data_IF_071600068493
#
_entry.id   IF_071600068493
#
_cell.length_a   1.000
_cell.length_b   1.000
_cell.length_c   1.000
_cell.angle_alpha   90.00
_cell.angle_beta   90.00
_cell.angle_gamma   90.00
#
_symmetry.space_group_name_H-M   'P 1'
#
loop_
_entity.id
_entity.type
_entity.pdbx_description
1 polymer ?
#
# COMPACT_ATOMS: atom_id res chain seq x y z
N UNK A 1 30.87 65.65 -13.89
CA UNK A 1 30.15 65.19 -13.31
C UNK A 1 29.23 64.18 -13.04
N UNK A 2 29.39 63.08 -13.59
CA UNK A 2 28.36 61.82 -14.08
C UNK A 2 28.55 60.95 -12.82
N UNK A 3 27.12 60.54 -11.83
CA UNK A 3 27.46 59.79 -10.81
C UNK A 3 27.22 58.16 -12.15
N UNK A 4 28.50 57.20 -11.21
CA UNK A 4 28.02 55.62 -11.35
C UNK A 4 27.58 55.07 -10.24
N UNK A 5 26.37 55.29 -10.37
CA UNK A 5 26.16 54.08 -9.07
C UNK A 5 24.72 53.18 -9.72
N UNK A 6 25.15 52.49 -10.29
CA UNK A 6 23.94 51.51 -11.20
C UNK A 6 24.86 50.02 -12.09
N UNK A 7 25.10 49.20 -11.07
CA UNK A 7 25.47 47.76 -11.34
C UNK A 7 25.52 46.28 -10.25
N UNK A 8 25.88 47.42 -9.15
CA UNK A 8 26.68 46.16 -7.69
C UNK A 8 25.44 45.83 -7.26
N UNK A 9 23.57 46.68 -7.60
CA UNK A 9 22.59 46.34 -6.66
C UNK A 9 21.65 45.27 -7.31
N UNK A 10 21.73 44.53 -8.81
CA UNK A 10 20.76 44.04 -9.78
C UNK A 10 21.76 42.59 -9.33
N UNK A 11 22.79 42.54 -9.28
CA UNK A 11 23.79 40.98 -8.54
C UNK A 11 23.69 40.11 -7.63
N UNK A 12 23.24 40.49 -6.36
CA UNK A 12 22.33 40.39 -5.15
C UNK A 12 21.39 39.89 -5.16
N UNK A 13 20.19 40.42 -5.97
CA UNK A 13 18.84 39.84 -5.97
C UNK A 13 18.69 38.78 -6.71
N UNK A 14 19.59 38.17 -7.88
CA UNK A 14 19.92 36.63 -8.54
C UNK A 14 20.25 36.01 -7.65
N UNK A 15 21.26 35.91 -7.06
CA UNK A 15 21.37 35.22 -6.07
C UNK A 15 20.47 34.10 -5.20
N UNK A 16 19.81 35.61 -4.25
CA UNK A 16 19.12 35.31 -3.60
C UNK A 16 17.89 34.23 -3.96
N UNK A 17 17.29 34.53 -4.99
CA UNK A 17 15.88 33.75 -5.44
C UNK A 17 16.00 32.26 -5.90
N UNK A 18 18.18 32.32 -6.40
CA UNK A 18 18.46 30.68 -6.66
C UNK A 18 18.21 30.36 -5.72
N UNK A 19 18.96 30.59 -4.51
CA UNK A 19 18.84 29.70 -3.31
C UNK A 19 17.72 29.70 -2.86
N UNK A 20 16.83 30.37 -2.86
CA UNK A 20 15.11 30.50 -1.98
C UNK A 20 14.42 29.70 -2.85
N UNK A 21 14.39 29.05 -3.92
CA UNK A 21 13.96 27.98 -5.01
C UNK A 21 14.40 26.64 -4.82
N UNK A 22 15.66 26.44 -4.10
CA UNK A 22 16.01 24.93 -3.94
C UNK A 22 15.84 24.44 -2.86
N UNK A 23 15.65 24.69 -2.03
CA UNK A 23 14.82 24.43 -0.77
C UNK A 23 14.33 24.13 -0.09
N UNK A 24 13.14 24.54 -1.16
CA UNK A 24 11.60 24.03 -0.95
C UNK A 24 11.19 22.13 -1.34
N UNK A 25 12.85 22.03 -2.09
CA UNK A 25 12.68 20.46 -2.45
C UNK A 25 13.05 19.21 -1.50
N UNK A 26 13.68 19.92 -0.36
CA UNK A 26 14.23 19.14 0.51
C UNK A 26 13.54 19.32 1.83
N UNK A 27 12.78 19.58 2.30
CA UNK A 27 11.96 19.86 3.56
C UNK A 27 10.43 18.82 3.27
N UNK A 28 10.53 17.98 2.44
CA UNK A 28 9.57 17.35 2.46
C UNK A 28 10.40 15.85 2.51
N UNK A 29 10.77 15.44 3.54
CA UNK A 29 11.54 13.71 3.75
C UNK A 29 10.98 13.12 3.12
N UNK A 30 12.09 12.22 2.57
CA UNK A 30 11.72 11.56 1.79
C UNK A 30 10.43 10.41 2.08
N UNK A 31 9.41 10.65 1.46
CA UNK A 31 8.24 10.04 1.45
C UNK A 31 8.65 8.38 0.59
N UNK A 32 9.82 7.73 1.41
CA UNK A 32 9.98 6.36 0.58
C UNK A 32 9.66 5.68 1.16
N UNK A 33 8.60 4.69 -0.15
CA UNK A 33 8.08 3.18 0.64
C UNK A 33 9.05 2.03 0.06
N UNK A 34 10.19 2.40 0.23
CA UNK A 34 11.49 1.58 0.37
C UNK A 34 11.77 0.97 1.96
N UNK A 35 11.74 -0.54 1.86
CA UNK A 35 11.74 -0.98 3.39
C UNK A 35 10.83 -2.27 3.80
N UNK A 36 10.85 -2.40 5.18
CA UNK A 36 9.88 -3.75 5.45
C UNK A 36 8.68 -2.93 6.23
N UNK A 37 7.25 -3.19 6.46
CA UNK A 37 6.78 -2.70 6.96
C UNK A 37 5.40 -4.10 7.72
N UNK A 38 5.07 -3.74 8.87
CA UNK A 38 4.49 -5.00 9.16
C UNK A 38 3.21 -4.55 10.26
N UNK A 39 2.59 -5.10 9.95
CA UNK A 39 0.80 -5.02 11.73
C UNK A 39 2.01 -5.23 12.84
N UNK A 40 1.49 -4.28 13.69
CA UNK A 40 1.64 -4.44 15.23
C UNK A 40 0.93 -5.34 15.78
N UNK A 41 0.03 -5.57 15.49
CA UNK A 41 -1.04 -5.90 15.92
C UNK A 41 -2.08 -7.19 14.67
N UNK A 42 -2.52 -8.30 15.08
CA UNK A 42 -3.25 -9.12 13.94
C UNK A 42 -4.04 -8.12 13.38
N UNK A 43 -5.01 -7.99 12.20
CA UNK A 43 -5.64 -7.37 11.45
C UNK A 43 -6.88 -8.19 11.51
N UNK A 44 -8.18 -7.86 11.66
CA UNK A 44 -9.13 -8.25 11.18
C UNK A 44 -9.97 -8.11 10.08
N UNK A 45 -10.23 -9.26 9.24
CA UNK A 45 -10.78 -9.47 7.78
C UNK A 45 -11.51 -10.76 8.10
N UNK A 46 -12.40 -10.10 7.28
CA UNK A 46 -13.75 -10.82 6.58
C UNK A 46 -13.78 -11.68 5.52
N UNK A 47 -13.82 -12.93 5.38
CA UNK A 47 -13.98 -13.92 3.74
C UNK A 47 -15.51 -14.11 3.96
N UNK A 48 -16.12 -13.69 2.59
CA UNK A 48 -17.44 -14.27 2.28
C UNK A 48 -16.79 -15.50 1.37
N UNK A 49 -17.59 -16.87 1.91
CA UNK A 49 -17.44 -17.96 1.58
C UNK A 49 -19.09 -17.93 0.55
N UNK A 50 -18.44 -17.79 -0.79
CA UNK A 50 -20.19 -18.58 -1.73
C UNK A 50 -19.57 -19.79 -2.17
N UNK A 51 -20.66 -20.39 -2.23
CA UNK A 51 -20.51 -21.86 -3.33
C UNK A 51 -20.05 -21.26 -4.94
N UNK A 52 -19.49 -22.19 -5.64
CA UNK A 52 -19.00 -21.35 -6.94
C UNK A 52 -20.47 -21.47 -7.73
N UNK A 53 -21.08 -20.22 -8.23
CA UNK A 53 -22.19 -19.76 -9.06
C UNK A 53 -21.16 -19.59 -10.09
N UNK A 54 -21.78 -19.95 -11.79
CA UNK A 54 -21.81 -19.63 -12.97
C UNK A 54 -22.42 -17.80 -12.77
N UNK A 55 -22.01 -17.24 -13.85
CA UNK A 55 -22.28 -15.36 -13.59
C UNK A 55 -23.87 -15.67 -14.42
N UNK A 56 -24.72 -14.61 -13.20
CA UNK A 56 -25.92 -14.19 -13.96
C UNK A 56 -27.15 -15.23 -13.29
N UNK A 57 -26.26 -16.50 -12.27
CA UNK A 57 -27.65 -16.77 -11.60
C UNK A 57 -27.80 -16.35 -10.21
N UNK A 58 -29.25 -16.22 -9.92
CA UNK A 58 -29.67 -15.77 -8.63
C UNK A 58 -29.52 -16.82 -7.72
N UNK A 59 -28.92 -16.71 -6.76
CA UNK A 59 -28.59 -17.18 -5.30
C UNK A 59 -30.07 -17.29 -4.36
N UNK A 60 -30.52 -18.36 -4.39
CA UNK A 60 -31.63 -18.22 -3.50
C UNK A 60 -31.91 -18.76 -2.06
N UNK A 61 -30.97 -17.52 -1.33
CA UNK A 61 -30.97 -17.60 0.29
C UNK A 61 -30.38 -18.83 0.71
N UNK A 62 -28.98 -18.53 1.38
CA UNK A 62 -28.61 -19.26 2.47
C UNK A 62 -27.04 -20.10 2.45
N UNK A 63 -26.14 -19.77 1.21
CA UNK A 63 -24.87 -20.21 1.69
C UNK A 63 -23.82 -19.12 2.33
N UNK A 64 -24.28 -17.88 1.95
CA UNK A 64 -23.22 -17.16 2.11
C UNK A 64 -22.79 -17.22 3.81
N UNK A 65 -21.15 -17.57 4.27
CA UNK A 65 -20.55 -17.72 5.52
C UNK A 65 -19.74 -16.16 5.28
N UNK A 66 -19.96 -15.56 6.58
CA UNK A 66 -19.16 -14.23 6.60
C UNK A 66 -17.91 -14.72 7.97
N UNK A 67 -17.08 -15.33 7.84
CA UNK A 67 -16.25 -15.73 9.02
C UNK A 67 -14.83 -14.40 9.14
N UNK A 68 -15.00 -14.04 10.27
CA UNK A 68 -13.93 -13.09 10.82
C UNK A 68 -12.74 -13.62 11.08
N UNK A 69 -11.65 -12.89 10.62
CA UNK A 69 -10.05 -13.79 10.92
C UNK A 69 -9.40 -12.76 11.40
N UNK A 70 -8.55 -13.23 11.54
CA UNK A 70 -7.23 -12.53 11.86
C UNK A 70 -6.09 -12.39 11.30
N UNK A 71 -5.33 -11.40 10.62
CA UNK A 71 -4.15 -12.09 9.85
C UNK A 71 -2.98 -11.02 10.20
N UNK A 72 -1.65 -11.35 10.07
CA UNK A 72 -0.59 -10.90 9.90
C UNK A 72 -0.04 -10.76 8.91
N UNK A 73 0.75 -8.91 8.45
CA UNK A 73 1.32 -8.86 7.10
C UNK A 73 2.23 -8.46 7.38
N UNK A 74 3.54 -9.01 6.39
CA UNK A 74 5.04 -8.23 6.67
C UNK A 74 4.87 -7.86 4.95
N UNK A 75 5.32 -7.13 4.73
CA UNK A 75 5.79 -6.36 2.86
C UNK A 75 7.29 -6.23 2.93
N UNK A 76 7.58 -6.22 2.02
CA UNK A 76 9.11 -5.92 1.74
C UNK A 76 9.14 -5.29 0.58
N UNK A 77 9.28 -4.23 0.61
CA UNK A 77 9.02 -3.16 -0.66
C UNK A 77 9.85 -2.59 -1.37
N UNK A 78 10.24 -2.01 -2.38
CA UNK A 78 11.24 -1.48 -3.07
C UNK A 78 10.61 -0.63 -4.16
N UNK A 79 10.79 0.72 -4.01
CA UNK A 79 9.63 2.02 -4.52
C UNK A 79 11.15 2.10 -5.43
N UNK A 80 10.88 2.16 -6.66
CA UNK A 80 11.64 2.85 -7.86
C UNK A 80 11.29 4.54 -8.10
N UNK A 81 11.99 4.89 -8.71
CA UNK A 81 12.44 6.67 -9.12
C UNK A 81 10.98 7.20 -9.86
N UNK A 82 10.43 6.07 -10.86
CA UNK A 82 9.58 6.59 -11.44
C UNK A 82 7.94 6.24 -10.91
N UNK A 83 7.74 5.43 -9.54
CA UNK A 83 6.95 5.71 -9.02
C UNK A 83 6.32 3.93 -8.88
N UNK A 84 6.96 3.12 -9.59
CA UNK A 84 6.78 1.87 -9.63
C UNK A 84 7.16 1.23 -8.14
N UNK A 85 6.53 0.34 -7.48
CA UNK A 85 6.58 -0.50 -6.29
C UNK A 85 6.83 -1.54 -6.60
N UNK A 86 7.63 -2.61 -6.29
CA UNK A 86 7.76 -3.96 -5.99
C UNK A 86 8.13 -4.50 -4.71
N UNK A 87 7.64 -5.33 -4.65
CA UNK A 87 8.09 -6.25 -3.14
C UNK A 87 7.35 -7.89 -2.94
N UNK A 88 7.11 -8.39 -1.76
CA UNK A 88 6.82 -9.37 -1.12
C UNK A 88 5.73 -9.22 0.01
N UNK A 89 4.33 -9.56 -0.29
CA UNK A 89 3.76 -9.99 1.44
C UNK A 89 4.01 -11.46 1.85
N UNK A 90 4.17 -11.41 2.91
CA UNK A 90 4.29 -12.47 3.64
C UNK A 90 2.87 -12.43 4.73
N UNK A 91 2.20 -13.71 4.67
CA UNK A 91 1.13 -13.22 5.59
C UNK A 91 0.61 -14.56 6.44
N UNK A 92 -0.18 -14.30 7.61
CA UNK A 92 -0.21 -15.38 7.97
C UNK A 92 -1.59 -15.03 8.54
N UNK A 93 -2.50 -15.91 8.45
CA UNK A 93 -4.21 -15.97 9.11
C UNK A 93 -4.44 -17.00 10.17
N UNK A 94 -5.26 -16.45 11.33
CA UNK A 94 -6.01 -17.16 11.95
C UNK A 94 -7.27 -17.42 12.18
N UNK A 95 -7.55 -18.26 13.08
CA UNK A 95 -9.15 -18.66 13.37
C UNK A 95 -9.70 -17.44 14.37
N UNK A 96 -10.50 -17.90 15.39
CA UNK A 96 -10.75 -17.26 16.10
C UNK A 96 -10.39 -17.98 17.50
N UNK A 97 -9.98 -19.07 17.48
CA UNK A 97 -9.00 -19.82 18.64
C UNK A 97 -7.70 -19.22 18.38
N UNK A 98 -7.18 -18.17 17.46
CA UNK A 98 -5.81 -18.04 17.18
C UNK A 98 -4.96 -19.30 16.86
N UNK A 99 -5.73 -20.29 16.26
CA UNK A 99 -4.65 -21.21 15.54
C UNK A 99 -4.59 -20.63 14.06
N UNK A 100 -3.11 -20.69 13.73
CA UNK A 100 -2.70 -20.54 12.25
C UNK A 100 -3.73 -21.56 11.52
N UNK A 101 -3.96 -20.72 10.35
CA UNK A 101 -5.05 -21.57 9.52
C UNK A 101 -4.24 -21.26 7.29
N UNK A 102 -3.40 -20.21 7.43
CA UNK A 102 -2.65 -20.24 6.43
C UNK A 102 -1.67 -19.20 6.47
N UNK A 103 -0.35 -19.64 5.83
CA UNK A 103 0.65 -19.01 5.85
C UNK A 103 1.05 -18.78 4.24
N UNK A 104 1.80 -17.44 3.35
CA UNK A 104 1.94 -17.67 2.64
C UNK A 104 2.86 -16.32 2.60
N UNK A 105 3.59 -16.13 1.17
CA UNK A 105 4.12 -15.44 0.47
C UNK A 105 3.72 -15.04 -0.72
N UNK A 106 3.61 -13.84 -1.00
CA UNK A 106 3.13 -13.24 -2.73
C UNK A 106 3.66 -12.32 -2.57
N UNK A 107 4.11 -12.30 -4.56
CA UNK A 107 4.77 -10.64 -4.95
C UNK A 107 3.66 -9.64 -4.91
N UNK A 108 4.32 -8.86 -4.47
CA UNK A 108 3.71 -7.24 -4.76
C UNK A 108 4.17 -6.22 -6.01
N UNK A 109 3.00 -5.92 -6.75
CA UNK A 109 3.37 -5.03 -7.82
C UNK A 109 2.18 -4.20 -7.85
N UNK A 110 2.86 -2.80 -7.80
CA UNK A 110 2.13 -1.50 -7.92
C UNK A 110 2.33 -0.53 -8.10
N UNK A 111 2.16 0.86 -7.71
CA UNK A 111 2.44 1.84 -7.73
C UNK A 111 2.10 2.99 -6.63
N UNK A 112 3.14 4.30 -6.48
CA UNK A 112 2.83 4.98 -4.97
C UNK A 112 3.11 6.85 -5.93
N UNK A 113 2.51 7.12 -5.42
CA UNK A 113 2.45 8.83 -5.79
C UNK A 113 3.48 9.41 -4.85
N UNK A 114 3.74 9.15 -3.77
CA UNK A 114 4.09 9.70 -2.75
C UNK A 114 3.15 9.86 -1.29
N UNK A 115 1.82 10.05 -1.55
CA UNK A 115 0.87 9.96 -0.44
C UNK A 115 -0.13 8.65 -0.79
N UNK A 116 -0.44 7.67 -1.60
CA UNK A 116 -1.53 6.93 -2.01
C UNK A 116 -0.62 6.16 -3.39
N UNK A 117 -0.67 5.26 -2.83
CA UNK A 117 -0.66 3.81 -3.71
C UNK A 117 -1.41 2.74 -3.98
N UNK A 118 -1.36 2.05 -4.69
CA UNK A 118 -1.63 0.41 -5.17
C UNK A 118 -0.91 -0.23 -4.79
N UNK A 119 -0.91 -1.72 -4.46
CA UNK A 119 -0.42 -2.94 -4.35
C UNK A 119 -1.66 -4.32 -5.16
N UNK A 120 -0.95 -4.50 -6.05
CA UNK A 120 -1.75 -6.12 -5.99
C UNK A 120 -0.66 -7.39 -5.90
N UNK A 121 -1.42 -8.52 -5.17
CA UNK A 121 -1.08 -9.71 -5.60
C UNK A 121 -1.43 -10.47 -6.95
N UNK A 122 -0.51 -11.21 -7.60
CA UNK A 122 -1.65 -11.77 -8.26
C UNK A 122 -2.33 -12.52 -8.20
N UNK A 123 -3.05 -13.48 -9.01
CA UNK A 123 -3.96 -14.80 -8.91
C UNK A 123 -3.18 -16.05 -8.89
N UNK A 124 -3.35 -16.93 -8.36
CA UNK A 124 -3.01 -17.39 -8.15
C UNK A 124 -3.81 -19.07 -9.28
N UNK A 125 -4.42 -19.67 -10.26
CA UNK A 125 -4.89 -20.46 -10.65
C UNK A 125 -4.77 -21.84 -9.69
N UNK A 126 -3.45 -22.31 -10.18
CA UNK A 126 -2.76 -23.16 -9.34
C UNK A 126 -3.67 -23.65 -8.13
N UNK A 127 -3.61 -22.46 -7.35
CA UNK A 127 -3.78 -22.71 -5.77
C UNK A 127 -5.13 -22.06 -5.85
N UNK A 128 -5.85 -21.70 -6.91
CA UNK A 128 -7.27 -20.93 -6.33
C UNK A 128 -7.53 -19.79 -5.48
N UNK A 129 -6.07 -18.74 -5.75
CA UNK A 129 -6.10 -18.03 -5.09
C UNK A 129 -6.82 -16.47 -5.81
N UNK A 130 -7.82 -15.93 -5.42
CA UNK A 130 -7.82 -14.43 -6.01
C UNK A 130 -7.11 -13.47 -5.99
N UNK A 131 -6.74 -12.95 -7.07
CA UNK A 131 -6.27 -11.66 -6.86
C UNK A 131 -6.25 -10.77 -5.38
N UNK A 132 -5.43 -9.92 -5.24
CA UNK A 132 -5.90 -9.49 -3.96
C UNK A 132 -4.71 -7.62 -4.46
N UNK A 133 -5.69 -7.00 -4.06
CA UNK A 133 -5.70 -5.39 -4.07
C UNK A 133 -5.19 -5.21 -2.63
N UNK A 134 -4.81 -3.78 -2.96
CA UNK A 134 -4.10 -3.34 -1.65
C UNK A 134 -3.98 -1.71 -1.97
N UNK A 135 -5.42 -1.22 -1.42
CA UNK A 135 -4.87 0.35 -1.44
C UNK A 135 -4.40 1.01 -0.38
N UNK A 136 -4.07 2.23 -0.25
CA UNK A 136 -3.83 2.32 1.34
C UNK A 136 -2.78 4.21 0.78
N UNK A 137 -2.72 4.50 1.97
CA UNK A 137 -2.30 5.97 1.93
C UNK A 137 -1.02 5.79 3.20
N UNK A 138 -0.21 6.69 2.94
CA UNK A 138 1.20 6.82 3.34
C UNK A 138 0.81 7.84 4.68
N UNK A 139 0.73 7.79 6.05
CA UNK A 139 0.82 8.45 6.99
C UNK A 139 2.05 9.05 7.94
N UNK A 140 2.93 9.68 7.42
CA UNK A 140 4.06 10.45 7.99
C UNK A 140 4.81 9.21 7.36
N UNK A 141 6.12 9.18 7.92
CA UNK A 141 7.19 8.37 7.40
C UNK A 141 7.09 6.84 7.68
N UNK A 142 6.51 6.05 8.73
CA UNK A 142 6.55 5.03 9.44
C UNK A 142 5.28 4.46 9.51
N UNK A 143 4.30 4.67 8.70
CA UNK A 143 2.81 4.35 8.96
C UNK A 143 2.48 4.37 7.86
N UNK A 144 1.23 2.80 7.42
CA UNK A 144 0.20 2.58 6.21
C UNK A 144 -0.69 2.35 6.61
N UNK A 145 -1.43 3.39 6.18
CA UNK A 145 -3.41 2.46 6.11
C UNK A 145 -3.68 2.26 5.05
N UNK A 146 -4.64 0.94 5.13
CA UNK A 146 -5.09 0.52 3.66
C UNK A 146 -6.29 0.13 4.06
N UNK A 147 -7.10 -0.35 2.52
CA UNK A 147 -8.04 -1.38 2.50
C UNK A 147 -7.51 -2.61 1.67
N UNK A 148 -7.59 -3.74 1.99
CA UNK A 148 -7.25 -5.11 0.78
C UNK A 148 -8.48 -5.97 0.45
N UNK A 149 -8.88 -5.61 -0.89
CA UNK A 149 -9.88 -6.92 -1.39
C UNK A 149 -9.10 -7.56 -2.64
N UNK A 150 -10.15 -8.77 -2.42
CA UNK A 150 -10.10 -9.76 -3.58
C UNK A 150 -10.91 -9.20 -4.75
N UNK A 151 -10.05 -9.75 -5.48
CA UNK A 151 -10.82 -9.57 -7.30
C UNK A 151 -10.98 -11.12 -8.09
N UNK A 152 -11.84 -11.41 -8.19
CA UNK A 152 -12.68 -12.80 -8.96
C UNK A 152 -12.46 -13.90 -7.57
N UNK A 153 -12.53 -15.22 -8.22
CA UNK A 153 -12.70 -16.10 -7.13
C UNK A 153 -13.40 -16.60 -6.26
N UNK A 154 -13.82 -17.74 -5.91
CA UNK A 154 -14.88 -18.05 -4.56
C UNK A 154 -15.43 -17.29 -3.97
N UNK A 155 -14.17 -16.75 -3.19
CA UNK A 155 -14.41 -16.17 -1.90
C UNK A 155 -13.66 -14.61 -1.87
N UNK A 156 -14.86 -13.97 -1.55
CA UNK A 156 -14.53 -12.51 -1.18
C UNK A 156 -13.70 -12.40 0.37
N UNK A 157 -12.62 -11.35 -0.26
CA UNK A 157 -11.64 -11.11 1.13
C UNK A 157 -12.08 -9.47 1.43
N UNK A 158 -11.99 -9.29 2.36
CA UNK A 158 -11.95 -7.78 2.72
C UNK A 158 -11.41 -7.77 3.68
N UNK A 159 -10.38 -6.72 4.02
CA UNK A 159 -9.70 -6.11 5.01
C UNK A 159 -9.07 -4.64 5.49
N UNK A 160 -9.19 -3.69 6.25
CA UNK A 160 -8.19 -3.02 6.68
C UNK A 160 -7.42 -3.16 7.85
N UNK A 161 -6.45 -2.34 6.82
CA UNK A 161 -4.95 -2.57 7.93
C UNK A 161 -4.20 -1.43 8.07
N UNK A 162 -3.07 -1.60 9.34
CA UNK A 162 -2.21 -0.82 9.55
C UNK A 162 -1.26 -1.40 9.69
N UNK A 163 0.59 -0.75 9.13
CA UNK A 163 1.57 -0.81 8.78
C UNK A 163 2.53 -0.36 9.41
N UNK A 164 3.36 -0.52 9.98
CA UNK A 164 4.36 0.26 10.23
C UNK A 164 5.59 0.00 10.08
N UNK A 165 6.72 0.74 9.98
CA UNK A 165 8.02 0.68 9.33
C UNK A 165 8.59 -0.29 10.02
N UNK A 166 9.43 -1.24 9.88
CA UNK A 166 10.23 -2.23 10.81
C UNK A 166 11.71 -1.56 11.32
#
# INVERSE_FOLDING_TARGET
>A
MRNNISSSVLSVAYLLIFFLCTQSAFAQGNKSLTGTWVTEKPVTYLVEYTEEHPQGETVANNGIQILERAATLEWTLEQRPDGLVIGTNDWSAFDASGNKVFEGMEALLGSFDGQTGMLSEPADEANKTAQINFEFKLKGQNKIQGFAYSIGGPKLLAMRFELVRK
#
